data_IF_266430947529
#
_entry.id   IF_266430947529
#
_cell.length_a   1.000
_cell.length_b   1.000
_cell.length_c   1.000
_cell.angle_alpha   90.00
_cell.angle_beta   90.00
_cell.angle_gamma   90.00
#
_symmetry.space_group_name_H-M   'P 1'
#
loop_
_entity.id
_entity.type
_entity.pdbx_description
1 polymer ?
#
# COMPACT_ATOMS: atom_id res chain seq x y z
N UNK A 1 -13.51 -26.36 -1.20
CA UNK A 1 -13.25 -25.73 -2.82
C UNK A 1 -12.71 -24.59 -2.59
N UNK A 2 -11.35 -24.82 -2.55
CA UNK A 2 -10.07 -23.63 -3.15
C UNK A 2 -10.20 -22.92 -4.80
N UNK A 3 -11.31 -22.22 -4.80
CA UNK A 3 -11.30 -21.62 -6.16
C UNK A 3 -9.89 -20.84 -6.19
N UNK A 4 -9.26 -21.55 -7.87
CA UNK A 4 -8.03 -20.70 -8.17
C UNK A 4 -8.38 -19.27 -7.62
N UNK A 5 -7.85 -18.70 -6.44
CA UNK A 5 -7.08 -17.30 -6.13
C UNK A 5 -5.79 -16.36 -7.26
N UNK A 6 -6.22 -16.25 -8.09
CA UNK A 6 -5.59 -15.91 -9.12
C UNK A 6 -5.48 -14.45 -8.34
N UNK A 7 -4.17 -14.01 -8.10
CA UNK A 7 -4.03 -12.37 -7.63
C UNK A 7 -4.42 -11.47 -8.69
N UNK A 8 -4.94 -10.43 -8.29
CA UNK A 8 -4.82 -9.54 -9.52
C UNK A 8 -4.13 -9.06 -10.33
N UNK A 9 -2.91 -9.07 -10.05
CA UNK A 9 -1.65 -8.53 -10.62
C UNK A 9 -1.42 -9.42 -11.28
N UNK A 10 -1.75 -10.86 -11.64
CA UNK A 10 -1.62 -12.01 -12.59
C UNK A 10 -2.90 -11.91 -13.91
N UNK A 11 -3.79 -11.66 -13.34
CA UNK A 11 -5.07 -11.21 -14.35
C UNK A 11 -4.66 -10.39 -15.44
N UNK A 12 -3.64 -10.72 -16.55
CA UNK A 12 -3.72 -9.97 -17.73
C UNK A 12 -5.11 -9.55 -18.31
N UNK A 13 -5.23 -7.95 -18.15
CA UNK A 13 -5.68 -7.02 -18.83
C UNK A 13 -5.71 -6.78 -20.27
N UNK A 14 -6.51 -6.99 -21.59
CA UNK A 14 -5.98 -6.03 -22.56
C UNK A 14 -5.88 -4.70 -22.38
N UNK A 15 -5.34 -4.18 -22.68
CA UNK A 15 -5.26 -2.94 -23.17
C UNK A 15 -5.53 -2.35 -24.58
N UNK A 16 -6.69 -1.44 -24.71
CA UNK A 16 -6.98 -0.79 -26.23
C UNK A 16 -7.18 0.49 -26.43
N UNK A 17 -6.09 0.87 -27.27
CA UNK A 17 -5.30 2.15 -27.20
C UNK A 17 -6.58 2.77 -28.51
N UNK A 18 -7.12 3.71 -27.93
CA UNK A 18 -8.37 4.22 -28.94
C UNK A 18 -7.46 5.24 -29.09
N UNK A 19 -6.84 5.94 -29.14
CA UNK A 19 -6.10 7.47 -30.23
C UNK A 19 -4.36 7.01 -29.40
N UNK A 20 -3.52 6.90 -30.30
CA UNK A 20 -2.07 7.01 -30.05
C UNK A 20 -1.26 8.78 -29.92
N UNK A 21 -1.09 9.06 -28.62
CA UNK A 21 -1.23 10.60 -27.95
C UNK A 21 0.21 10.06 -27.03
N UNK A 22 1.45 11.21 -27.48
CA UNK A 22 2.24 11.35 -26.41
C UNK A 22 1.95 12.43 -25.45
N UNK A 23 2.88 12.19 -24.39
CA UNK A 23 2.03 13.24 -22.82
C UNK A 23 3.50 14.34 -22.90
N UNK A 24 3.11 15.26 -22.66
CA UNK A 24 4.05 16.18 -22.72
C UNK A 24 4.92 16.62 -21.73
N UNK A 25 5.89 16.28 -21.66
CA UNK A 25 7.37 15.80 -20.23
C UNK A 25 7.68 17.11 -19.53
N UNK A 26 6.94 18.00 -20.13
CA UNK A 26 7.12 19.51 -19.64
C UNK A 26 6.08 19.25 -17.98
N UNK A 27 5.44 18.65 -17.98
CA UNK A 27 4.00 17.91 -16.81
C UNK A 27 4.21 16.46 -16.31
N UNK A 28 4.40 16.75 -15.22
CA UNK A 28 3.86 15.50 -14.27
C UNK A 28 5.42 15.08 -14.28
N UNK A 29 5.43 13.58 -13.97
CA UNK A 29 6.81 12.82 -13.58
C UNK A 29 6.71 11.41 -13.48
N UNK A 30 7.57 10.57 -13.95
CA UNK A 30 7.82 8.76 -13.81
C UNK A 30 7.30 8.72 -12.33
N UNK A 31 6.68 8.01 -11.55
CA UNK A 31 6.31 7.51 -10.25
C UNK A 31 7.68 7.40 -10.07
N UNK A 32 8.82 6.36 -10.65
CA UNK A 32 9.65 5.64 -10.16
C UNK A 32 10.95 6.81 -10.13
N UNK A 33 10.74 7.95 -10.65
CA UNK A 33 12.03 8.92 -10.79
C UNK A 33 11.36 10.27 -10.56
N UNK A 34 10.64 10.08 -8.90
CA UNK A 34 10.08 11.90 -8.55
C UNK A 34 11.44 12.03 -7.58
N UNK A 35 11.19 13.82 -7.30
CA UNK A 35 12.30 13.80 -6.07
C UNK A 35 11.55 13.58 -4.89
N UNK A 36 12.85 12.87 -4.22
CA UNK A 36 12.25 12.20 -2.91
C UNK A 36 11.26 12.87 -1.79
N UNK A 37 11.19 14.06 -2.22
CA UNK A 37 9.70 14.89 -1.08
C UNK A 37 8.33 14.62 -2.16
N UNK A 38 8.17 14.28 -3.04
CA UNK A 38 7.57 13.68 -3.58
C UNK A 38 7.20 12.27 -3.56
N UNK A 39 8.43 11.68 -3.56
CA UNK A 39 8.09 9.91 -3.41
C UNK A 39 7.74 9.88 -2.21
N UNK A 40 7.82 10.60 -1.27
CA UNK A 40 7.43 10.15 0.27
C UNK A 40 5.99 10.38 0.39
N UNK A 41 5.94 11.60 -0.52
CA UNK A 41 4.19 12.22 -0.40
C UNK A 41 2.97 11.37 -1.19
N UNK A 42 3.68 10.78 -2.21
CA UNK A 42 2.73 9.44 -2.65
C UNK A 42 3.22 8.53 -2.57
N UNK A 43 3.79 7.75 -1.64
CA UNK A 43 4.57 6.72 -1.07
C UNK A 43 3.59 5.43 -0.45
N UNK A 44 3.54 4.49 -0.87
CA UNK A 44 3.11 3.30 0.42
C UNK A 44 4.07 2.60 0.82
N UNK A 45 4.51 2.43 2.53
CA UNK A 45 5.37 1.59 2.92
C UNK A 45 4.87 0.30 3.33
N UNK A 46 4.88 -0.60 2.43
CA UNK A 46 4.68 -2.81 2.33
C UNK A 46 5.61 -2.84 3.47
N UNK A 47 5.03 -2.64 4.49
CA UNK A 47 6.00 -3.34 6.18
C UNK A 47 5.12 -4.27 7.02
N UNK A 48 6.43 -4.82 7.46
CA UNK A 48 6.04 -6.23 8.23
C UNK A 48 6.36 -5.75 9.26
N UNK A 49 4.50 -5.86 9.94
CA UNK A 49 4.31 -5.22 11.15
C UNK A 49 5.16 -5.93 12.45
N UNK A 50 5.57 -6.13 13.30
CA UNK A 50 6.40 -7.26 14.53
C UNK A 50 4.90 -7.04 15.38
N UNK A 51 5.16 -8.03 16.05
CA UNK A 51 4.13 -8.73 17.25
C UNK A 51 4.36 -7.81 18.45
N UNK A 52 3.45 -7.07 19.28
CA UNK A 52 3.31 -6.61 20.18
C UNK A 52 2.90 -4.99 20.00
N UNK A 53 2.76 -4.09 19.30
CA UNK A 53 2.61 -2.97 19.24
C UNK A 53 1.25 -2.69 18.09
N UNK A 54 0.56 -1.75 18.38
CA UNK A 54 -1.16 -1.62 17.34
C UNK A 54 -0.72 -0.94 16.49
N UNK A 55 -1.56 -1.34 14.95
CA UNK A 55 -1.00 -1.04 13.79
C UNK A 55 -0.77 0.91 13.84
N UNK A 56 -1.73 1.28 14.68
CA UNK A 56 -1.61 2.78 14.79
C UNK A 56 -0.55 3.44 15.53
N UNK A 57 0.53 2.38 16.61
CA UNK A 57 1.65 2.68 17.03
C UNK A 57 2.59 2.64 15.71
N UNK A 58 2.68 1.45 14.93
CA UNK A 58 3.68 1.45 14.25
C UNK A 58 3.71 2.28 13.11
N UNK A 59 2.32 3.22 12.41
CA UNK A 59 1.77 3.82 11.72
C UNK A 59 2.50 5.33 12.02
N UNK A 60 2.44 5.75 13.32
CA UNK A 60 2.68 6.99 14.07
C UNK A 60 4.23 6.82 13.67
N UNK A 61 4.92 5.65 14.42
CA UNK A 61 6.34 5.62 13.85
C UNK A 61 6.74 6.20 12.82
N UNK A 62 6.45 5.39 11.62
CA UNK A 62 6.93 5.28 10.54
C UNK A 62 6.42 7.31 9.92
N UNK A 63 5.12 7.49 10.05
CA UNK A 63 5.07 8.88 9.90
C UNK A 63 6.18 9.92 10.53
N UNK A 64 6.33 9.50 11.90
CA UNK A 64 7.25 10.40 12.48
C UNK A 64 9.18 10.28 11.93
N UNK A 65 9.65 8.82 11.49
CA UNK A 65 10.80 8.85 10.95
C UNK A 65 11.00 9.20 9.29
N UNK A 66 9.86 9.37 8.83
CA UNK A 66 9.90 9.80 7.48
C UNK A 66 9.57 10.93 7.25
N UNK A 67 9.18 11.67 8.22
CA UNK A 67 8.35 13.35 8.33
C UNK A 67 7.64 13.96 7.58
N UNK A 68 6.57 12.77 7.50
CA UNK A 68 5.45 12.94 6.78
C UNK A 68 4.04 13.57 7.60
N UNK A 69 3.78 14.13 6.80
CA UNK A 69 2.51 15.21 7.33
C UNK A 69 1.23 14.29 8.13
N UNK A 70 0.92 13.17 7.07
CA UNK A 70 0.18 12.01 7.45
C UNK A 70 0.92 11.01 7.01
N UNK A 71 -0.12 9.66 7.87
CA UNK A 71 0.02 8.68 7.42
C UNK A 71 -1.15 7.58 8.09
N UNK A 72 -1.56 6.52 7.12
CA UNK A 72 -2.57 5.55 7.75
C UNK A 72 -2.23 4.57 7.13
N UNK A 73 -3.06 2.91 7.49
CA UNK A 73 -2.70 2.21 7.15
C UNK A 73 -3.66 1.46 6.59
N UNK A 74 -3.32 0.25 5.48
CA UNK A 74 -4.15 0.47 4.42
C UNK A 74 -5.04 -1.13 5.64
N UNK A 75 -5.02 -1.76 6.62
CA UNK A 75 -6.16 -2.46 7.30
C UNK A 75 -5.64 -2.85 8.75
N UNK A 76 -6.26 -2.85 9.78
CA UNK A 76 -6.23 -3.24 11.45
C UNK A 76 -5.64 -4.29 11.59
N UNK A 77 -4.05 -4.68 12.01
CA UNK A 77 -3.82 -6.10 12.88
C UNK A 77 -3.69 -5.81 14.14
N UNK A 78 -4.50 -6.85 14.63
CA UNK A 78 -4.20 -7.02 16.51
C UNK A 78 -2.99 -6.88 16.67
N UNK A 79 -2.61 -6.40 17.93
CA UNK A 79 -0.95 -6.40 18.77
C UNK A 79 -0.77 -7.98 18.33
N UNK A 80 -1.06 -8.94 19.13
CA UNK A 80 -0.48 -10.18 18.56
C UNK A 80 -0.11 -11.03 17.25
N UNK A 81 -0.99 -9.92 16.43
CA UNK A 81 -0.50 -10.60 14.88
C UNK A 81 0.52 -9.25 13.91
N UNK A 82 1.75 -10.27 13.28
CA UNK A 82 2.64 -9.82 12.47
C UNK A 82 2.22 -10.10 10.72
N UNK A 83 3.01 -9.07 10.02
CA UNK A 83 2.77 -9.22 8.58
C UNK A 83 2.51 -8.16 7.96
N UNK A 84 2.24 -8.62 7.00
CA UNK A 84 1.84 -7.29 5.87
C UNK A 84 0.80 -6.17 6.50
N UNK A 85 1.45 -4.48 6.51
CA UNK A 85 0.82 -3.82 7.13
C UNK A 85 0.90 -2.58 5.69
N UNK A 86 0.19 -2.28 5.01
CA UNK A 86 0.73 -1.10 4.30
C UNK A 86 0.35 0.36 4.71
N UNK A 87 1.43 1.16 4.80
CA UNK A 87 1.42 2.57 5.26
C UNK A 87 1.30 3.46 3.90
N UNK A 88 0.63 3.61 4.24
CA UNK A 88 -0.27 5.46 3.13
C UNK A 88 0.38 6.35 3.62
N UNK A 89 1.56 7.30 3.12
CA UNK A 89 1.74 8.26 3.32
C UNK A 89 1.25 9.55 2.85
N UNK A 90 1.27 10.60 3.60
CA UNK A 90 0.51 12.26 3.13
C UNK A 90 -0.89 12.52 1.90
N UNK A 91 -0.08 12.36 0.93
CA UNK A 91 -1.80 12.14 -0.29
C UNK A 91 -1.86 10.51 -0.46
N UNK A 92 -0.90 9.98 -0.73
CA UNK A 92 -1.15 8.54 -1.21
C UNK A 92 -2.14 7.95 0.16
N UNK A 93 -2.62 8.38 1.17
CA UNK A 93 -3.89 8.41 1.73
C UNK A 93 -4.95 8.35 1.49
N UNK A 94 -5.16 8.75 0.14
CA UNK A 94 -6.44 9.19 -0.83
C UNK A 94 -6.39 7.67 -1.33
N UNK A 95 -5.59 6.73 -1.55
CA UNK A 95 -5.60 5.68 -1.82
C UNK A 95 -6.10 4.34 -1.11
N UNK A 96 -6.46 4.71 0.61
CA UNK A 96 -6.49 3.62 1.18
C UNK A 96 -8.12 2.76 1.06
N UNK A 97 -9.11 3.57 0.17
CA UNK A 97 -9.87 2.78 -0.18
C UNK A 97 -9.39 1.68 -1.29
N UNK A 98 -8.67 1.73 -1.65
CA UNK A 98 -8.27 0.40 -2.64
C UNK A 98 -7.73 -0.42 -1.92
N UNK A 99 -6.76 0.36 -1.30
CA UNK A 99 -6.10 -0.66 -0.03
C UNK A 99 -6.70 -1.97 0.33
N UNK A 100 -7.91 -1.60 1.23
CA UNK A 100 -8.49 -1.77 2.12
C UNK A 100 -9.43 -2.56 1.57
N UNK A 101 -9.74 -2.22 -0.39
CA UNK A 101 -10.85 -3.47 -0.46
C UNK A 101 -10.27 -5.06 -1.17
N UNK A 102 -8.71 -4.79 -0.83
CA UNK A 102 -8.06 -5.38 -1.44
C UNK A 102 -8.31 -7.40 -0.65
N UNK A 103 -8.07 -7.86 -1.08
CA UNK A 103 -8.19 -9.54 -0.55
C UNK A 103 -7.00 -9.88 0.33
N UNK A 104 -7.45 -10.32 1.22
CA UNK A 104 -6.41 -10.36 2.02
C UNK A 104 -6.18 -12.02 2.38
N UNK A 105 -4.99 -12.24 2.68
CA UNK A 105 -4.26 -14.12 3.06
C UNK A 105 -4.12 -13.88 4.45
N UNK A 106 -3.92 -15.14 5.40
CA UNK A 106 -3.34 -15.09 6.58
C UNK A 106 -2.68 -16.57 6.54
N UNK A 107 -1.49 -16.80 7.65
CA UNK A 107 -0.88 -17.87 8.01
C UNK A 107 -1.40 -18.18 9.28
N UNK A 108 -2.60 -19.19 9.67
CA UNK A 108 -3.00 -19.43 11.16
C UNK A 108 -2.44 -20.49 12.29
N UNK A 109 -2.07 -20.34 13.18
CA UNK A 109 -2.69 -21.47 14.09
C UNK A 109 -3.73 -21.74 14.54
N UNK A 110 -4.29 -23.00 14.67
CA UNK A 110 -5.64 -23.16 15.20
C UNK A 110 -5.23 -23.71 16.37
N UNK A 111 -5.84 -23.79 17.48
CA UNK A 111 -5.70 -25.09 19.02
C UNK A 111 -7.01 -25.15 19.28
N UNK A 112 -7.38 -26.53 18.57
CA UNK A 112 -8.89 -26.82 19.05
C UNK A 112 -8.85 -27.18 20.63
#
# INVERSE_FOLDING_TARGET
MSGDLTPPWIIKSKILVRIDVESNPSFGEDPYNRPLNRHIKLGVVNLDKPRGPTSHDVTSKVKSLLAAGKAGHGGTLDPAVSGVLPILLDDATKCAGVVMSGGKEYVCVMKL
#
